data_IF_375850403649
#
_entry.id   IF_375850403649
#
_cell.length_a   1.000
_cell.length_b   1.000
_cell.length_c   1.000
_cell.angle_alpha   90.00
_cell.angle_beta   90.00
_cell.angle_gamma   90.00
#
_symmetry.space_group_name_H-M   'P 1'
#
loop_
_entity.id
_entity.type
_entity.pdbx_description
1 polymer ?
#
# COMPACT_ATOMS: atom_id res chain seq x y z
N UNK A 1 12.76 -4.70 -13.77
CA UNK A 1 12.03 -3.85 -15.54
C UNK A 1 10.84 -4.78 -16.24
N UNK A 2 11.06 -6.23 -15.65
CA UNK A 2 9.46 -6.64 -16.04
C UNK A 2 8.53 -7.17 -15.64
N UNK A 3 8.83 -7.16 -14.21
CA UNK A 3 7.59 -6.94 -13.04
C UNK A 3 6.60 -6.06 -13.20
N UNK A 4 7.05 -4.56 -13.36
CA UNK A 4 6.18 -3.15 -13.51
C UNK A 4 5.12 -3.62 -15.02
N UNK A 5 5.77 -4.22 -15.96
CA UNK A 5 4.65 -4.30 -17.34
C UNK A 5 3.94 -5.77 -16.75
N UNK A 6 4.36 -6.32 -16.36
CA UNK A 6 3.15 -7.46 -16.16
C UNK A 6 1.78 -6.99 -14.82
N UNK A 7 2.20 -6.47 -13.59
CA UNK A 7 1.56 -6.38 -13.21
C UNK A 7 0.40 -4.48 -13.54
N UNK A 8 1.01 -4.03 -14.45
CA UNK A 8 -0.42 -3.10 -15.15
C UNK A 8 -1.18 -4.14 -16.46
N UNK A 9 -0.63 -5.12 -17.21
CA UNK A 9 -1.39 -6.16 -17.74
C UNK A 9 -1.91 -7.16 -16.72
N UNK A 10 -1.64 -7.21 -15.23
CA UNK A 10 -2.56 -8.04 -14.21
C UNK A 10 -3.44 -7.70 -13.72
N UNK A 11 -3.50 -6.52 -13.44
CA UNK A 11 -4.53 -5.21 -13.19
C UNK A 11 -5.58 -5.16 -13.59
N UNK A 12 -5.75 -5.35 -15.30
CA UNK A 12 -6.48 -5.04 -15.98
C UNK A 12 -7.22 -6.99 -16.02
N UNK A 13 -6.33 -7.46 -15.63
CA UNK A 13 -7.44 -8.97 -16.32
C UNK A 13 -8.05 -9.75 -14.70
N UNK A 14 -6.98 -9.20 -13.20
CA UNK A 14 -7.50 -9.94 -12.05
C UNK A 14 -9.24 -9.18 -12.02
N UNK A 15 -9.80 -8.44 -12.09
CA UNK A 15 -10.97 -7.96 -11.80
C UNK A 15 -12.05 -9.04 -12.23
N UNK A 16 -13.17 -10.35 -11.31
CA UNK A 16 -13.58 -10.70 -11.65
C UNK A 16 -15.17 -10.21 -11.58
N UNK A 17 -15.12 -9.86 -13.12
CA UNK A 17 -16.14 -9.01 -13.63
C UNK A 17 -16.38 -9.65 -15.22
N UNK A 18 -17.17 -10.60 -15.41
CA UNK A 18 -17.55 -10.36 -16.76
C UNK A 18 -17.48 -9.40 -18.00
N UNK A 19 -16.33 -8.77 -18.23
CA UNK A 19 -16.10 -7.77 -19.52
C UNK A 19 -15.24 -8.15 -19.69
N UNK A 20 -15.38 -7.97 -21.71
CA UNK A 20 -14.61 -7.97 -22.55
C UNK A 20 -13.44 -7.84 -22.23
N UNK A 21 -12.56 -8.10 -23.40
CA UNK A 21 -11.20 -7.65 -23.39
C UNK A 21 -10.80 -6.12 -23.74
N UNK A 22 -9.62 -5.62 -22.86
CA UNK A 22 -9.39 -4.63 -22.43
C UNK A 22 -9.48 -3.48 -23.88
N UNK A 23 -10.05 -2.83 -24.30
CA UNK A 23 -10.42 -1.65 -24.95
C UNK A 23 -8.91 -1.19 -25.56
N UNK A 24 -8.90 -0.89 -26.71
CA UNK A 24 -7.29 -0.38 -27.62
C UNK A 24 -7.40 0.98 -26.29
N UNK A 25 -8.09 1.85 -26.08
CA UNK A 25 -7.68 2.79 -25.09
C UNK A 25 -7.61 2.82 -23.67
N UNK A 26 -7.93 1.48 -22.98
CA UNK A 26 -7.35 1.21 -21.85
C UNK A 26 -6.04 0.27 -21.78
N UNK A 27 -6.09 -0.25 -22.95
CA UNK A 27 -4.12 -0.87 -23.09
C UNK A 27 -3.42 0.97 -23.52
N UNK A 28 -3.57 1.75 -24.37
CA UNK A 28 -3.14 3.45 -24.20
C UNK A 28 -2.71 3.87 -22.69
N UNK A 29 -3.80 3.84 -22.39
CA UNK A 29 -3.96 4.38 -20.95
C UNK A 29 -3.11 3.85 -20.12
N UNK A 30 -2.71 2.54 -20.27
CA UNK A 30 -1.67 1.57 -19.42
C UNK A 30 -0.27 1.89 -19.62
N UNK A 31 -0.54 1.69 -21.11
CA UNK A 31 1.16 2.38 -21.46
C UNK A 31 1.70 3.80 -21.41
N UNK A 32 0.66 5.02 -21.05
CA UNK A 32 1.04 5.96 -20.35
C UNK A 32 1.58 6.17 -19.10
N UNK A 33 0.81 5.27 -18.06
CA UNK A 33 0.94 4.95 -17.29
C UNK A 33 2.12 4.61 -16.24
N UNK A 34 2.17 3.71 -16.77
CA UNK A 34 3.52 2.67 -17.10
C UNK A 34 4.85 3.39 -17.80
N UNK A 35 4.70 4.59 -18.53
CA UNK A 35 5.39 5.84 -18.59
C UNK A 35 6.36 6.25 -18.03
N UNK A 36 4.95 6.95 -17.13
CA UNK A 36 5.02 7.81 -15.86
C UNK A 36 5.47 7.74 -14.84
N UNK A 37 5.39 6.24 -14.89
CA UNK A 37 6.03 5.72 -13.37
C UNK A 37 7.31 4.87 -13.45
N UNK A 38 8.08 4.70 -15.01
CA UNK A 38 9.14 5.03 -15.11
C UNK A 38 10.28 6.05 -14.92
N UNK A 39 9.22 7.31 -15.48
CA UNK A 39 9.80 9.10 -15.54
C UNK A 39 10.11 9.55 -13.84
N UNK A 40 9.28 8.87 -13.21
CA UNK A 40 9.03 8.85 -11.57
C UNK A 40 9.15 7.84 -11.02
N UNK A 41 10.04 7.23 -10.49
CA UNK A 41 10.37 6.00 -9.85
C UNK A 41 10.03 6.26 -8.43
N UNK A 42 9.99 7.18 -7.58
CA UNK A 42 9.87 7.94 -6.31
C UNK A 42 8.15 7.70 -6.57
N UNK A 43 7.50 7.71 -6.95
CA UNK A 43 5.71 8.16 -7.12
C UNK A 43 5.28 7.27 -6.07
N UNK A 44 5.25 5.89 -6.28
CA UNK A 44 4.61 4.78 -5.69
C UNK A 44 5.14 5.10 -4.03
N UNK A 45 6.43 5.07 -4.00
CA UNK A 45 6.78 5.04 -2.80
C UNK A 45 6.36 5.97 -1.60
N UNK A 46 6.12 7.52 -2.61
CA UNK A 46 5.50 8.52 -2.11
C UNK A 46 4.63 8.77 -1.59
N UNK A 47 4.00 7.94 -2.49
CA UNK A 47 2.22 8.40 -2.45
C UNK A 47 1.69 6.97 -1.51
N UNK A 48 2.50 6.16 -0.99
CA UNK A 48 2.30 4.89 0.02
C UNK A 48 2.91 5.57 1.16
N UNK A 49 3.96 6.37 1.43
CA UNK A 49 4.45 6.90 2.42
C UNK A 49 3.56 8.24 3.23
N UNK A 50 2.63 9.10 2.09
CA UNK A 50 1.86 9.72 3.13
C UNK A 50 0.63 9.17 2.79
N UNK A 51 0.52 8.21 2.43
CA UNK A 51 -0.99 7.46 2.84
C UNK A 51 -0.89 6.83 4.48
N UNK A 52 0.77 6.53 4.90
CA UNK A 52 0.54 5.47 5.82
C UNK A 52 0.72 6.64 7.30
N UNK A 53 1.26 8.01 6.46
CA UNK A 53 1.44 8.95 7.57
C UNK A 53 0.20 10.01 7.75
N UNK A 54 -0.55 9.74 6.72
CA UNK A 54 -2.15 10.50 7.23
C UNK A 54 -2.91 9.18 8.37
N UNK A 55 -2.35 7.83 7.78
CA UNK A 55 -3.19 7.04 8.86
C UNK A 55 -2.82 6.84 10.45
N UNK A 56 -1.27 6.44 9.87
CA UNK A 56 -0.75 6.58 11.54
C UNK A 56 -0.51 8.30 12.40
N UNK A 57 -0.83 8.76 11.78
CA UNK A 57 0.25 10.07 12.53
C UNK A 57 -1.07 11.00 12.73
N UNK A 58 -2.02 11.12 12.10
CA UNK A 58 -3.36 11.76 11.55
C UNK A 58 -4.26 11.43 12.42
N UNK A 59 -5.36 12.57 12.23
CA UNK A 59 -6.75 12.23 12.62
C UNK A 59 -7.39 12.25 11.26
N UNK A 60 -7.26 10.73 10.83
CA UNK A 60 -8.30 11.03 9.40
C UNK A 60 -9.57 9.88 9.76
N UNK A 61 -10.57 10.56 9.28
CA UNK A 61 -11.93 10.14 9.55
C UNK A 61 -12.31 9.17 8.32
N UNK A 62 -12.06 9.37 7.27
CA UNK A 62 -12.44 8.44 6.03
C UNK A 62 -10.66 7.04 5.73
N UNK A 63 -10.41 6.42 6.74
CA UNK A 63 -9.45 5.58 7.19
C UNK A 63 -9.93 3.96 5.58
N UNK A 64 -11.34 3.88 5.96
CA UNK A 64 -11.74 2.67 5.11
C UNK A 64 -11.12 2.46 3.09
N UNK A 65 -11.71 4.03 2.80
CA UNK A 65 -11.37 4.74 1.57
C UNK A 65 -9.42 4.17 1.07
N UNK A 66 -8.63 4.45 2.23
CA UNK A 66 -7.36 4.65 2.15
C UNK A 66 -6.62 2.95 1.89
N UNK A 67 -7.59 2.25 3.13
CA UNK A 67 -6.97 0.56 2.63
C UNK A 67 -6.89 0.13 1.34
N UNK A 68 -7.63 0.76 0.58
CA UNK A 68 -7.95 0.05 -0.34
C UNK A 68 -6.43 0.18 -1.64
N UNK A 69 -6.08 1.66 -1.60
CA UNK A 69 -5.30 2.19 -2.48
C UNK A 69 -4.01 1.97 -1.68
N UNK A 70 -3.84 1.52 -0.59
CA UNK A 70 -2.56 1.10 0.47
C UNK A 70 -2.00 0.22 -0.29
N UNK A 71 -3.13 -1.34 -0.18
CA UNK A 71 -2.58 -2.46 -0.58
C UNK A 71 -2.27 -2.63 -2.14
N UNK A 72 -3.21 -1.74 -2.82
CA UNK A 72 -2.61 -1.57 -4.41
C UNK A 72 -1.30 -1.30 -4.73
N UNK A 73 -0.96 0.02 -4.00
CA UNK A 73 0.48 0.48 -3.88
C UNK A 73 1.64 -0.31 -3.63
N UNK A 74 1.43 -1.04 -2.22
CA UNK A 74 2.10 -2.05 -1.79
C UNK A 74 2.56 -3.28 -2.34
N UNK A 75 1.28 -3.63 -3.16
CA UNK A 75 1.02 -4.60 -4.39
C UNK A 75 2.05 -4.15 -5.31
N UNK A 76 2.14 -3.06 -5.90
CA UNK A 76 2.82 -2.58 -7.30
C UNK A 76 3.83 -2.76 -7.18
N UNK A 77 4.80 -2.08 -5.80
CA UNK A 77 6.46 -2.15 -5.89
C UNK A 77 6.33 -2.24 -4.30
N UNK A 78 6.58 -3.61 -4.45
CA UNK A 78 7.19 -4.39 -2.99
C UNK A 78 8.26 -3.90 -2.53
N UNK A 79 9.17 -3.38 -3.07
CA UNK A 79 10.66 -2.75 -2.18
C UNK A 79 10.24 -1.42 -2.03
N UNK A 80 9.30 -0.52 -2.84
CA UNK A 80 8.94 0.18 -2.06
C UNK A 80 8.19 0.72 -0.91
N UNK A 81 7.80 -0.54 -1.13
CA UNK A 81 6.87 -0.60 0.08
C UNK A 81 7.81 -0.74 1.62
N UNK A 82 8.68 -1.90 1.36
CA UNK A 82 9.83 -2.02 2.40
C UNK A 82 10.65 -1.03 2.74
N UNK A 83 11.05 -0.14 2.06
CA UNK A 83 11.20 1.19 2.18
C UNK A 83 10.70 2.56 3.04
N UNK A 84 9.52 2.59 2.86
CA UNK A 84 8.53 3.45 3.47
C UNK A 84 8.63 2.70 4.93
N UNK A 85 8.51 1.55 4.71
CA UNK A 85 7.93 0.68 6.84
C UNK A 85 9.38 1.01 7.25
N UNK A 86 10.71 0.68 6.47
CA UNK A 86 11.81 1.06 6.88
C UNK A 86 12.16 2.60 7.53
N UNK A 87 11.47 3.58 6.52
CA UNK A 87 11.76 5.01 7.16
C UNK A 87 10.74 5.33 7.99
N UNK A 88 9.67 4.59 8.23
CA UNK A 88 8.25 5.41 8.94
C UNK A 88 9.12 4.69 10.76
N UNK A 89 10.03 3.38 10.61
CA UNK A 89 10.04 2.84 11.40
C UNK A 89 11.70 3.72 12.05
N UNK A 90 12.37 4.16 11.22
CA UNK A 90 13.85 4.77 11.60
C UNK A 90 13.40 6.59 11.72
N UNK A 91 12.54 6.82 11.50
CA UNK A 91 12.46 8.29 10.93
C UNK A 91 10.84 8.94 10.98
N UNK A 92 9.94 8.05 11.41
CA UNK A 92 8.99 8.72 11.25
C UNK A 92 8.83 9.49 12.36
N UNK A 93 7.69 9.94 12.51
CA UNK A 93 6.65 10.78 13.27
C UNK A 93 7.12 10.67 14.92
N UNK A 94 7.85 10.84 15.79
CA UNK A 94 8.13 9.98 17.41
C UNK A 94 8.27 8.58 17.36
N UNK A 95 9.22 8.09 16.23
CA UNK A 95 9.91 6.50 16.49
C UNK A 95 11.21 7.18 16.33
N UNK A 96 11.79 7.89 15.75
CA UNK A 96 12.87 8.40 15.74
C UNK A 96 13.70 8.31 16.75
N UNK A 97 13.03 8.95 17.90
CA UNK A 97 13.72 9.07 19.44
C UNK A 97 13.21 8.06 20.50
N UNK A 98 12.51 7.50 20.06
CA UNK A 98 11.63 6.30 20.66
C UNK A 98 12.18 5.26 20.26
N UNK A 99 12.76 4.37 21.23
CA UNK A 99 13.19 2.48 19.87
C UNK A 99 12.02 1.89 20.36
N UNK A 100 11.02 1.69 21.58
CA UNK A 100 9.64 1.11 21.91
C UNK A 100 8.50 1.67 21.02
N UNK A 101 8.58 2.54 21.00
CA UNK A 101 7.56 2.88 19.78
C UNK A 101 7.94 2.84 17.87
N UNK A 102 9.20 2.70 17.94
CA UNK A 102 9.49 2.04 16.79
C UNK A 102 9.58 0.46 16.87
N UNK A 103 9.58 -0.20 17.56
CA UNK A 103 9.50 -1.56 17.73
C UNK A 103 7.77 -1.81 17.65
N UNK A 104 7.59 -1.16 18.85
CA UNK A 104 5.96 -1.18 18.56
C UNK A 104 5.56 -1.52 16.57
N UNK A 105 5.70 0.04 16.08
CA UNK A 105 5.55 -0.11 14.71
C UNK A 105 5.97 -1.28 14.04
N UNK A 106 7.26 -1.83 13.84
CA UNK A 106 7.70 -3.01 13.53
C UNK A 106 6.35 -3.73 13.40
N UNK A 107 6.26 -4.35 14.39
CA UNK A 107 5.00 -5.33 14.96
C UNK A 107 3.56 -4.70 14.17
N UNK A 108 3.32 -3.68 14.18
CA UNK A 108 2.59 -3.65 13.69
C UNK A 108 2.01 -3.81 12.00
N UNK A 109 3.83 -3.60 11.20
CA UNK A 109 3.59 -3.83 9.60
C UNK A 109 3.61 -5.31 9.55
N UNK A 110 3.85 -6.38 10.83
CA UNK A 110 3.77 -7.58 10.53
C UNK A 110 2.57 -8.00 10.67
N UNK A 111 1.85 -7.35 11.38
CA UNK A 111 0.62 -8.06 11.47
C UNK A 111 -0.75 -7.07 10.56
N UNK A 112 -0.32 -6.50 9.49
CA UNK A 112 -0.83 -5.84 8.79
C UNK A 112 -0.98 -6.34 7.62
N UNK A 113 0.12 -7.15 7.73
CA UNK A 113 0.59 -8.25 6.29
C UNK A 113 0.14 -9.73 6.88
N UNK A 114 -0.58 -10.08 7.76
CA UNK A 114 -0.85 -11.25 8.42
C UNK A 114 -2.06 -11.72 7.27
N UNK A 115 -2.08 -12.84 7.19
CA UNK A 115 -3.17 -13.44 6.22
C UNK A 115 -3.41 -12.43 5.08
N UNK A 116 -2.29 -11.52 4.78
CA UNK A 116 -2.52 -11.15 2.83
C UNK A 116 -2.03 -11.66 2.38
N UNK A 117 -2.46 -12.07 0.86
CA UNK A 117 -1.95 -12.30 -0.14
C UNK A 117 -1.31 -11.50 -0.78
N UNK A 118 -0.47 -12.16 -2.16
CA UNK A 118 -0.21 -10.89 -3.19
C UNK A 118 -1.69 -10.84 -4.17
N UNK A 119 -2.33 -10.32 -3.76
CA UNK A 119 -4.07 -10.54 -4.18
C UNK A 119 -4.86 -9.38 -4.26
N UNK A 120 -5.34 -8.51 -5.45
CA UNK A 120 -6.18 -7.77 -5.22
C UNK A 120 -7.68 -8.62 -5.04
N UNK A 121 -8.06 -9.83 -4.91
CA UNK A 121 -9.47 -10.02 -4.46
C UNK A 121 -10.50 -9.53 -3.30
N UNK A 122 -11.40 -9.73 -3.60
CA UNK A 122 -12.24 -8.31 -2.56
C UNK A 122 -12.06 -9.08 -1.56
N UNK A 123 -12.07 -10.48 -0.54
CA UNK A 123 -11.08 -11.17 0.36
C UNK A 123 -10.24 -10.63 1.12
N UNK A 124 -9.47 -10.56 -0.05
CA UNK A 124 -7.56 -10.56 0.64
C UNK A 124 -7.45 -8.81 1.18
N UNK A 125 -8.56 -8.02 0.13
CA UNK A 125 -8.64 -6.41 0.46
C UNK A 125 -9.38 -6.23 1.61
N UNK A 126 -10.34 -7.02 2.12
CA UNK A 126 -11.02 -6.78 3.24
C UNK A 126 -9.71 -7.42 4.42
N UNK A 127 -9.26 -8.03 4.49
CA UNK A 127 -8.13 -8.62 5.55
C UNK A 127 -7.83 -7.86 5.75
N UNK A 128 -7.02 -7.23 4.60
CA UNK A 128 -5.98 -6.11 5.05
C UNK A 128 -6.79 -4.62 5.79
N UNK A 129 -7.98 -4.41 5.05
CA UNK A 129 -8.46 -3.39 5.72
C UNK A 129 -8.86 -4.08 7.22
N UNK A 130 -9.39 -4.59 7.59
CA UNK A 130 -9.29 -5.30 9.16
C UNK A 130 -8.14 -5.20 9.61
N UNK A 131 -7.11 -5.66 9.31
CA UNK A 131 -5.75 -5.43 9.87
C UNK A 131 -5.30 -4.17 10.19
N UNK A 132 -5.69 -3.48 9.19
CA UNK A 132 -4.92 -1.67 9.11
C UNK A 132 -5.69 -1.43 10.37
N UNK A 133 -7.26 -1.36 10.36
CA UNK A 133 -8.34 -0.90 11.51
C UNK A 133 -7.35 -1.23 12.78
N UNK A 134 -6.87 -2.58 13.11
CA UNK A 134 -6.31 -2.82 14.39
C UNK A 134 -4.86 -2.74 15.46
N UNK A 135 -4.22 -2.27 14.38
CA UNK A 135 -2.92 -2.04 13.90
C UNK A 135 -2.62 -0.43 14.03
N UNK A 136 -3.72 -0.20 13.51
CA UNK A 136 -4.05 1.37 13.80
C UNK A 136 -4.06 1.95 14.94
N UNK A 137 -5.83 1.42 15.52
CA UNK A 137 -5.87 1.57 17.02
C UNK A 137 -4.96 1.32 18.16
N UNK A 138 -4.08 -0.10 17.58
CA UNK A 138 -3.00 -0.10 18.71
C UNK A 138 -2.10 0.42 18.60
N UNK A 139 -1.30 0.77 17.62
CA UNK A 139 -0.55 2.02 17.65
C UNK A 139 -0.19 3.09 18.50
N UNK A 140 -2.02 3.74 18.04
CA UNK A 140 -2.15 4.97 18.68
C UNK A 140 -2.73 4.98 19.91
N UNK A 141 -3.19 3.95 20.48
CA UNK A 141 -3.41 3.88 21.78
C UNK A 141 -2.49 3.97 22.96
N UNK A 142 -2.70 5.55 23.40
CA UNK A 142 -1.74 5.65 24.89
C UNK A 142 -1.59 4.65 25.98
N UNK A 143 -0.29 3.91 25.92
CA UNK A 143 -0.28 3.00 27.24
C UNK A 143 1.23 3.91 27.47
#
# INVERSE_FOLDING_TARGET
>A
AAAAAAAAAAAAANGSLGIGMPSARDAEAAQLMAKHLRMNPQLVHDALKALYEIVLFEECSNQWSLSRPMLSLALLDVEAFERVQHELVSQGQGTANNPERAQRLRTCFTRLMHDVSPSLEPKNRDRFTQNLTVVRLDFQSRT
#
